data_IF_324862633586
#
_entry.id   IF_324862633586
#
_cell.length_a   1.000
_cell.length_b   1.000
_cell.length_c   1.000
_cell.angle_alpha   90.00
_cell.angle_beta   90.00
_cell.angle_gamma   90.00
#
_symmetry.space_group_name_H-M   'P 1'
#
loop_
_entity.id
_entity.type
_entity.pdbx_description
1 polymer ?
#
# COMPACT_ATOMS: atom_id res chain seq x y z
N UNK A 1 7.22 -1.05 1.59
CA UNK A 1 7.75 0.27 0.64
C UNK A 1 6.55 -0.48 -0.38
N UNK A 2 6.74 0.88 -1.26
CA UNK A 2 5.63 0.76 -2.70
C UNK A 2 6.87 1.26 -3.64
N UNK A 3 6.66 1.24 -4.90
CA UNK A 3 7.57 1.70 -5.97
C UNK A 3 6.19 2.41 -6.80
N UNK A 4 6.20 3.58 -6.36
CA UNK A 4 5.15 4.43 -6.63
C UNK A 4 5.18 4.96 -8.68
N UNK A 5 5.93 4.36 -9.34
CA UNK A 5 5.84 4.42 -10.36
C UNK A 5 5.59 3.05 -11.38
N UNK A 6 5.48 2.16 -10.04
CA UNK A 6 5.03 0.85 -11.25
C UNK A 6 3.86 0.80 -10.46
N UNK A 7 2.55 1.67 -11.88
CA UNK A 7 1.26 1.43 -11.28
C UNK A 7 0.40 0.67 -11.85
N UNK A 8 1.15 -0.88 -12.86
CA UNK A 8 0.74 -2.00 -13.15
C UNK A 8 1.03 -3.17 -11.63
N UNK A 9 2.61 -3.02 -10.72
CA UNK A 9 2.06 -3.94 -10.57
C UNK A 9 1.21 -3.60 -8.99
N UNK A 10 1.59 -2.50 -8.34
CA UNK A 10 0.87 -2.10 -7.39
C UNK A 10 -0.93 -2.60 -6.93
N UNK A 11 -1.34 -3.39 -7.73
CA UNK A 11 -2.10 -4.41 -7.54
C UNK A 11 -1.66 -5.74 -6.68
N UNK A 12 -0.66 -6.09 -7.13
CA UNK A 12 -0.29 -7.65 -6.48
C UNK A 12 0.29 -6.76 -5.53
N UNK A 13 1.00 -5.62 -4.98
CA UNK A 13 1.68 -5.19 -3.87
C UNK A 13 0.31 -4.74 -2.85
N UNK A 14 -0.87 -4.61 -3.31
CA UNK A 14 -2.34 -4.21 -2.19
C UNK A 14 -2.48 -6.20 -1.74
N UNK A 15 -2.58 -7.22 -2.78
CA UNK A 15 -2.96 -8.46 -2.30
C UNK A 15 -2.05 -8.98 -1.38
N UNK A 16 -0.77 -8.60 -1.29
CA UNK A 16 0.45 -9.30 -0.75
C UNK A 16 0.25 -8.19 1.09
N UNK A 17 0.03 -6.91 0.66
CA UNK A 17 -0.44 -6.39 1.84
C UNK A 17 -1.42 -6.93 2.69
N UNK A 18 -2.33 -7.60 1.43
CA UNK A 18 -3.93 -7.89 2.59
C UNK A 18 -3.61 -9.24 3.03
N UNK A 19 -2.59 -10.08 2.84
CA UNK A 19 -2.57 -11.34 3.21
C UNK A 19 -1.51 -11.61 4.30
N UNK A 20 -0.37 -10.63 4.13
CA UNK A 20 0.45 -10.17 5.67
C UNK A 20 -0.68 -9.83 6.55
N UNK A 21 -1.63 -8.54 6.67
CA UNK A 21 -2.48 -8.09 7.67
C UNK A 21 -3.96 -9.65 7.87
N UNK A 22 -3.25 -10.14 7.43
CA UNK A 22 -4.24 -11.34 8.04
C UNK A 22 -3.50 -12.38 8.84
N UNK A 23 -2.63 -12.14 8.98
CA UNK A 23 -1.50 -12.88 9.89
C UNK A 23 -2.15 -12.40 11.37
N UNK A 24 -2.19 -12.85 12.15
CA UNK A 24 -2.52 -12.75 13.78
C UNK A 24 -1.55 -12.03 14.33
N UNK A 25 -0.10 -12.23 14.08
CA UNK A 25 0.96 -11.35 14.66
C UNK A 25 1.21 -9.95 14.50
N UNK A 26 0.58 -9.85 12.93
CA UNK A 26 0.28 -8.38 12.42
C UNK A 26 -1.30 -7.76 12.36
N UNK A 27 -1.84 -8.15 13.64
CA UNK A 27 -3.34 -7.91 14.03
C UNK A 27 -3.36 -6.44 14.64
N UNK A 28 -2.47 -5.80 15.47
CA UNK A 28 -2.29 -5.09 15.87
C UNK A 28 -0.91 -4.08 15.82
N UNK A 29 -0.18 -4.51 14.80
CA UNK A 29 0.43 -3.76 13.88
C UNK A 29 0.05 -2.30 13.88
N UNK A 30 1.22 -1.60 13.21
CA UNK A 30 1.16 -0.09 13.16
C UNK A 30 1.60 -0.27 11.62
N UNK A 31 0.94 0.24 11.05
CA UNK A 31 0.70 0.18 9.29
C UNK A 31 1.85 1.90 9.00
N UNK A 32 2.82 1.74 8.30
CA UNK A 32 3.68 3.04 7.58
C UNK A 32 4.13 2.54 6.49
N UNK A 33 3.23 3.13 5.26
CA UNK A 33 3.84 2.91 3.80
C UNK A 33 4.51 4.06 3.29
N UNK A 34 6.04 3.81 3.01
CA UNK A 34 6.67 4.62 2.03
C UNK A 34 6.15 4.62 0.97
N UNK A 35 5.94 5.73 0.03
CA UNK A 35 5.63 6.03 -0.96
C UNK A 35 6.77 6.05 -1.83
N UNK A 36 8.18 5.31 -2.73
CA UNK A 36 9.43 5.64 -2.72
C UNK A 36 9.27 5.80 -4.09
N UNK A 37 10.02 6.54 -4.47
CA UNK A 37 10.36 7.22 -6.43
C UNK A 37 9.61 8.34 -7.01
N UNK A 38 9.00 8.94 -5.77
CA UNK A 38 8.16 10.65 -6.25
C UNK A 38 9.13 11.21 -7.06
N UNK A 39 10.56 11.43 -7.53
CA UNK A 39 11.42 11.83 -8.42
C UNK A 39 10.85 11.76 -9.49
N UNK A 40 9.98 10.61 -9.86
CA UNK A 40 9.51 9.74 -10.92
C UNK A 40 8.47 10.59 -12.00
N UNK A 41 8.68 10.73 -13.30
CA UNK A 41 7.15 11.96 -13.63
C UNK A 41 5.75 10.90 -13.42
N UNK A 42 5.79 9.45 -13.30
CA UNK A 42 4.81 9.02 -12.89
C UNK A 42 4.08 8.69 -11.98
N UNK A 43 4.67 9.30 -10.82
CA UNK A 43 4.51 8.48 -9.75
C UNK A 43 3.33 8.62 -8.64
N UNK A 44 2.81 7.59 -8.63
CA UNK A 44 1.14 7.97 -8.05
C UNK A 44 1.71 8.57 -6.73
N UNK A 45 0.61 9.69 -6.36
CA UNK A 45 0.53 10.40 -5.28
C UNK A 45 0.26 9.52 -4.33
N UNK A 46 0.16 10.25 -2.93
CA UNK A 46 -0.49 9.34 -1.38
C UNK A 46 -1.78 8.95 -1.70
N UNK A 47 -2.79 9.96 -2.63
CA UNK A 47 -4.22 9.70 -2.30
C UNK A 47 -4.31 8.69 -3.59
N UNK A 48 -3.77 8.68 -4.58
CA UNK A 48 -3.74 7.28 -5.53
C UNK A 48 -3.53 6.07 -5.03
N UNK A 49 -1.85 6.02 -4.12
CA UNK A 49 -1.57 4.77 -3.42
C UNK A 49 -2.51 4.09 -2.68
N UNK A 50 -3.35 5.36 -1.35
CA UNK A 50 -4.17 5.09 -1.04
C UNK A 50 -5.87 4.26 -1.38
N UNK A 51 -5.98 4.50 -2.13
CA UNK A 51 -7.30 3.99 -3.49
C UNK A 51 -6.55 2.42 -3.75
N UNK A 52 -5.40 2.51 -4.37
CA UNK A 52 -4.82 1.60 -5.22
C UNK A 52 -4.41 0.18 -4.02
N UNK A 53 -4.19 0.81 -3.08
CA UNK A 53 -4.33 -0.26 -1.78
C UNK A 53 -5.32 -0.65 -0.90
N UNK A 54 -6.26 0.05 -1.12
CA UNK A 54 -7.42 -0.18 -0.34
C UNK A 54 -7.62 0.12 0.84
N UNK A 55 -6.48 1.10 1.17
CA UNK A 55 -6.16 1.00 2.79
C UNK A 55 -7.66 1.95 3.30
N UNK A 56 -8.77 2.20 2.83
CA UNK A 56 -9.94 2.74 3.37
C UNK A 56 -10.39 1.61 4.15
N UNK A 57 -10.46 0.38 3.43
CA UNK A 57 -11.00 -0.59 4.37
C UNK A 57 -10.40 -0.96 5.86
N UNK A 58 -9.00 -0.87 5.82
CA UNK A 58 -8.20 -1.20 7.01
C UNK A 58 -8.62 -0.12 8.63
N UNK A 59 -9.46 1.05 8.44
CA UNK A 59 -10.10 1.59 9.13
C UNK A 59 -10.49 1.20 10.35
N UNK A 60 -11.02 -0.34 10.43
CA UNK A 60 -11.64 -0.93 11.37
C UNK A 60 -10.90 -2.55 11.75
N UNK A 61 -9.57 -2.25 11.82
CA UNK A 61 -8.76 -3.43 11.59
C UNK A 61 -8.52 -3.27 13.33
#
# INVERSE_FOLDING_TARGET
VVDSNDRERVGEARDELQRMLAEDELREAVLLIFANKQDLPNAMNAAEITDKLGLHSLRNR
#
